data_IF_762117180020
#
_entry.id   IF_762117180020
#
_cell.length_a   1.000
_cell.length_b   1.000
_cell.length_c   1.000
_cell.angle_alpha   90.00
_cell.angle_beta   90.00
_cell.angle_gamma   90.00
#
_symmetry.space_group_name_H-M   'P 1'
#
loop_
_entity.id
_entity.type
_entity.pdbx_description
1 polymer ?
#
# COMPACT_ATOMS: atom_id res chain seq x y z
N UNK A 1 24.33 2.14 1.63
CA UNK A 1 24.93 3.81 1.99
C UNK A 1 24.66 3.21 3.89
N UNK A 2 24.10 3.39 4.40
CA UNK A 2 23.73 3.18 5.74
C UNK A 2 24.64 1.33 6.48
N UNK A 3 24.21 0.66 5.39
CA UNK A 3 25.00 -0.66 5.71
C UNK A 3 26.65 -0.57 5.79
N UNK A 4 27.48 0.81 5.07
CA UNK A 4 28.83 0.73 4.86
C UNK A 4 29.18 1.87 6.05
N UNK A 5 28.25 2.44 7.18
CA UNK A 5 28.04 3.73 8.28
C UNK A 5 27.49 3.52 9.12
N UNK A 6 27.10 2.91 9.74
CA UNK A 6 26.01 2.23 10.55
C UNK A 6 26.59 3.28 11.59
N UNK A 7 27.22 3.99 12.43
CA UNK A 7 27.24 5.23 12.92
C UNK A 7 26.93 6.58 12.30
N UNK A 8 26.64 6.67 10.98
CA UNK A 8 26.14 7.96 10.50
C UNK A 8 25.10 8.86 11.19
N UNK A 9 25.75 9.96 11.30
CA UNK A 9 24.22 10.86 11.75
C UNK A 9 23.43 11.29 10.83
N UNK A 10 22.28 11.15 11.00
CA UNK A 10 20.72 11.41 9.86
C UNK A 10 20.47 12.17 10.61
N UNK A 11 20.07 13.18 9.55
CA UNK A 11 19.32 14.62 9.33
C UNK A 11 18.02 14.33 8.90
N UNK A 12 16.75 14.82 8.90
CA UNK A 12 15.83 14.46 7.66
C UNK A 12 14.74 16.01 7.85
N UNK A 13 15.32 16.75 6.79
CA UNK A 13 14.94 18.16 7.08
C UNK A 13 13.83 18.69 5.78
N UNK A 14 12.23 18.82 6.07
CA UNK A 14 11.94 19.82 5.27
C UNK A 14 11.55 21.06 4.28
N UNK A 15 11.87 20.96 3.14
CA UNK A 15 12.67 22.06 2.27
C UNK A 15 11.50 23.38 2.35
N UNK A 16 9.96 23.32 2.80
CA UNK A 16 9.38 23.99 3.46
C UNK A 16 9.67 24.56 4.45
N UNK A 17 10.03 26.06 4.46
CA UNK A 17 10.58 27.07 5.50
C UNK A 17 11.81 26.51 5.90
N UNK A 18 12.77 25.44 5.78
CA UNK A 18 14.16 25.45 6.09
C UNK A 18 14.67 27.27 5.83
N UNK A 19 15.04 27.19 7.19
CA UNK A 19 16.10 28.16 7.33
C UNK A 19 17.79 27.99 6.80
N UNK A 20 18.24 29.09 5.95
CA UNK A 20 19.34 28.66 5.30
C UNK A 20 20.27 28.62 6.28
N UNK A 21 20.38 29.15 7.46
CA UNK A 21 21.81 28.98 8.52
C UNK A 21 21.24 27.50 8.91
N UNK A 22 20.11 26.98 9.26
CA UNK A 22 19.82 25.93 9.90
C UNK A 22 20.51 24.65 8.91
N UNK A 23 20.54 24.43 7.79
CA UNK A 23 21.12 23.96 6.75
C UNK A 23 22.10 24.27 6.38
N UNK A 24 23.05 25.51 6.77
CA UNK A 24 24.55 25.36 6.85
C UNK A 24 24.69 24.86 7.73
N UNK A 25 24.16 24.67 9.52
CA UNK A 25 24.83 24.22 10.52
C UNK A 25 25.20 22.66 10.14
N UNK A 26 24.19 22.45 9.32
CA UNK A 26 24.19 20.33 9.36
C UNK A 26 25.23 20.43 8.38
N UNK A 27 25.32 20.85 7.48
CA UNK A 27 26.23 20.62 6.14
C UNK A 27 27.53 21.50 6.90
N UNK A 28 27.77 21.85 7.53
CA UNK A 28 29.07 22.09 8.38
C UNK A 28 30.45 21.36 8.44
N UNK A 29 31.21 20.87 8.51
CA UNK A 29 32.22 19.91 8.71
C UNK A 29 32.14 19.09 10.39
N UNK A 30 32.02 18.05 10.33
CA UNK A 30 31.96 17.24 11.76
C UNK A 30 33.37 17.15 12.37
N UNK A 31 33.81 17.84 13.93
CA UNK A 31 34.80 17.64 14.50
C UNK A 31 34.53 15.52 14.86
N UNK A 32 33.84 15.09 14.91
CA UNK A 32 33.99 14.10 15.14
C UNK A 32 34.04 12.56 14.42
N UNK A 33 34.17 12.86 13.23
CA UNK A 33 34.76 12.10 12.06
C UNK A 33 33.60 11.24 11.58
N UNK A 34 31.96 11.15 11.98
CA UNK A 34 31.65 10.68 12.10
C UNK A 34 30.73 10.46 10.40
N UNK A 35 30.44 9.86 9.38
CA UNK A 35 30.10 9.90 8.16
C UNK A 35 28.74 10.71 8.30
N UNK A 36 27.95 11.23 7.44
CA UNK A 36 26.83 12.16 7.88
C UNK A 36 25.77 12.14 6.93
N UNK A 37 24.30 11.17 6.97
CA UNK A 37 23.41 11.48 5.66
C UNK A 37 22.44 12.95 6.06
N UNK A 38 22.17 13.59 5.37
CA UNK A 38 21.37 14.38 5.18
C UNK A 38 20.35 14.46 4.34
N UNK A 39 19.07 14.34 4.16
CA UNK A 39 18.21 14.34 3.81
C UNK A 39 17.20 15.75 3.48
N UNK A 40 17.05 16.59 2.62
CA UNK A 40 15.97 17.36 2.29
C UNK A 40 15.00 16.77 1.56
N UNK A 41 13.98 17.08 1.99
CA UNK A 41 12.74 16.59 1.01
C UNK A 41 12.02 17.69 0.88
N UNK A 42 11.00 17.51 -0.53
CA UNK A 42 10.14 18.47 -0.70
C UNK A 42 10.84 19.39 -1.56
N UNK A 43 12.09 19.52 -2.07
CA UNK A 43 12.45 20.68 -2.70
C UNK A 43 12.28 21.72 -3.82
N UNK A 44 11.10 21.26 -4.16
CA UNK A 44 10.21 21.56 -5.18
C UNK A 44 9.29 22.76 -4.57
N UNK A 45 9.27 22.79 -2.89
CA UNK A 45 8.83 24.16 -2.72
C UNK A 45 9.95 24.79 -1.69
N UNK A 46 11.07 24.72 -2.14
CA UNK A 46 12.11 25.30 -1.12
C UNK A 46 11.91 26.78 -2.33
N UNK A 47 12.61 27.31 -0.91
CA UNK A 47 12.73 28.81 -1.17
C UNK A 47 14.08 28.89 -1.80
N UNK A 48 13.95 30.54 -2.85
CA UNK A 48 14.72 30.72 -3.66
C UNK A 48 16.54 30.92 -2.67
N UNK A 49 16.59 31.42 -2.04
CA UNK A 49 17.87 31.14 -1.09
C UNK A 49 18.26 30.13 -0.89
N UNK A 50 17.17 29.12 0.14
CA UNK A 50 17.45 27.68 0.16
C UNK A 50 17.98 26.70 -1.51
N UNK A 51 17.57 27.19 -2.57
CA UNK A 51 17.62 26.52 -3.54
C UNK A 51 19.36 26.97 -4.29
N UNK A 52 19.98 28.62 -4.11
CA UNK A 52 20.86 28.43 -3.83
C UNK A 52 21.63 27.97 -3.29
N UNK A 53 21.51 28.01 -1.99
CA UNK A 53 22.39 26.94 -0.63
C UNK A 53 22.74 25.67 -1.40
N UNK A 54 21.47 24.72 -1.92
CA UNK A 54 21.92 23.77 -1.86
C UNK A 54 22.91 23.52 -3.59
N UNK A 55 22.26 24.63 -4.11
CA UNK A 55 22.83 24.72 -5.43
C UNK A 55 24.83 24.75 -5.36
N UNK A 56 24.99 25.83 -4.43
CA UNK A 56 25.99 25.76 -4.02
C UNK A 56 27.10 25.00 -3.46
N UNK A 57 26.02 24.36 -2.58
CA UNK A 57 26.49 23.40 -2.31
C UNK A 57 27.42 21.82 -3.17
N UNK A 58 26.74 21.87 -4.39
CA UNK A 58 27.27 21.09 -5.10
C UNK A 58 29.13 21.51 -5.88
N UNK A 59 29.07 22.43 -5.46
CA UNK A 59 30.63 23.06 -6.29
C UNK A 59 31.66 22.56 -5.16
N UNK A 60 31.28 21.96 -3.74
CA UNK A 60 32.09 22.03 -3.19
C UNK A 60 31.65 21.27 -1.60
N UNK A 61 31.41 19.94 -2.32
CA UNK A 61 31.04 18.80 -1.22
C UNK A 61 31.69 18.62 -0.58
N UNK A 62 31.40 18.22 0.85
CA UNK A 62 31.93 17.63 2.08
C UNK A 62 32.07 15.95 1.51
N UNK A 63 33.40 15.11 1.30
CA UNK A 63 33.08 13.91 1.07
C UNK A 63 32.99 12.96 1.95
N UNK A 64 32.93 13.63 3.42
CA UNK A 64 32.62 12.84 4.50
C UNK A 64 31.05 13.02 4.55
N UNK A 65 30.25 13.72 3.98
CA UNK A 65 28.85 13.46 3.61
C UNK A 65 27.86 13.36 2.81
N UNK A 66 27.37 12.37 3.13
CA UNK A 66 25.98 12.73 1.68
C UNK A 66 24.65 13.16 1.67
N UNK A 67 24.72 14.06 0.42
CA UNK A 67 23.09 14.93 0.65
C UNK A 67 22.46 14.37 -0.06
N UNK A 68 21.14 14.31 0.54
CA UNK A 68 20.14 13.59 -0.38
C UNK A 68 19.00 14.81 -0.42
N UNK A 69 18.76 15.44 -1.93
CA UNK A 69 17.28 15.96 -2.41
C UNK A 69 16.28 14.37 -2.94
N UNK A 70 15.24 15.30 -2.06
CA UNK A 70 13.73 14.66 -2.75
C UNK A 70 13.14 15.62 -3.39
N UNK A 71 12.65 15.29 -4.68
CA UNK A 71 11.98 16.46 -5.42
C UNK A 71 10.40 15.68 -5.68
N UNK A 72 9.76 16.25 -5.86
CA UNK A 72 8.35 15.57 -6.07
C UNK A 72 7.76 15.40 -7.39
N UNK A 73 8.58 15.93 -8.78
CA UNK A 73 8.87 15.62 -10.27
C UNK A 73 7.71 17.27 -9.98
N UNK A 74 7.52 17.52 -11.83
CA UNK A 74 7.52 18.78 -12.31
C UNK A 74 8.47 19.68 -12.10
N UNK A 75 7.68 21.00 -13.16
CA UNK A 75 8.41 21.95 -13.72
C UNK A 75 8.88 23.22 -12.35
N UNK A 76 8.68 23.13 -11.18
CA UNK A 76 8.91 23.95 -9.97
C UNK A 76 10.19 23.50 -9.67
N UNK A 77 11.38 24.36 -9.20
CA UNK A 77 12.51 24.21 -8.93
C UNK A 77 13.33 22.84 -9.20
N UNK A 78 12.73 22.21 -10.74
CA UNK A 78 13.60 21.78 -11.58
C UNK A 78 15.22 21.81 -12.45
N UNK A 79 15.68 23.01 -11.91
CA UNK A 79 16.95 23.66 -12.77
C UNK A 79 17.37 23.25 -11.17
N UNK A 80 17.06 23.00 -10.22
CA UNK A 80 18.28 22.36 -8.81
C UNK A 80 18.44 20.81 -8.87
N UNK A 81 17.23 19.99 -9.40
CA UNK A 81 17.54 18.61 -10.03
C UNK A 81 18.96 18.50 -11.34
N UNK A 82 18.18 19.60 -12.15
CA UNK A 82 19.75 19.21 -13.27
C UNK A 82 21.23 19.77 -12.32
N UNK A 83 20.88 20.83 -11.61
CA UNK A 83 22.38 21.32 -11.15
C UNK A 83 23.43 20.20 -10.29
N UNK A 84 22.15 19.54 -9.55
CA UNK A 84 23.10 18.17 -8.64
C UNK A 84 23.24 16.86 -9.86
N UNK A 85 22.37 16.60 -10.82
CA UNK A 85 22.93 15.83 -12.07
C UNK A 85 24.31 16.16 -13.20
N UNK A 86 24.35 17.93 -13.30
CA UNK A 86 25.45 18.09 -13.44
C UNK A 86 26.49 18.31 -12.95
N UNK A 87 26.54 18.16 -11.53
CA UNK A 87 27.78 18.21 -10.58
C UNK A 87 28.01 16.41 -10.38
N UNK A 88 27.26 15.44 -10.94
CA UNK A 88 27.07 13.79 -11.22
C UNK A 88 26.56 13.41 -9.68
N UNK A 89 25.42 13.93 -9.44
CA UNK A 89 24.98 13.02 -8.22
C UNK A 89 24.13 12.00 -8.86
N UNK A 90 23.68 10.92 -7.95
CA UNK A 90 23.11 9.87 -8.06
C UNK A 90 21.88 10.14 -8.57
N UNK A 91 21.46 9.84 -9.44
CA UNK A 91 19.97 9.69 -9.89
C UNK A 91 18.96 8.82 -9.45
N UNK A 92 17.99 8.86 -8.83
CA UNK A 92 16.81 7.69 -8.68
C UNK A 92 15.76 8.14 -8.71
N UNK A 93 15.27 7.77 -9.51
CA UNK A 93 14.10 8.15 -10.47
C UNK A 93 12.87 7.18 -9.59
N UNK A 94 12.19 7.86 -8.93
CA UNK A 94 10.89 7.08 -7.59
C UNK A 94 9.85 7.33 -8.89
N UNK A 95 9.36 6.97 -10.40
CA UNK A 95 8.06 7.80 -10.62
C UNK A 95 6.69 6.91 -10.26
N UNK A 96 5.69 7.83 -10.33
CA UNK A 96 4.09 7.40 -9.57
C UNK A 96 3.74 6.28 -10.41
N UNK A 97 3.59 4.93 -9.25
CA UNK A 97 2.80 3.82 -9.97
C UNK A 97 1.83 4.57 -9.84
N UNK A 98 0.99 4.23 -11.07
CA UNK A 98 -0.79 4.93 -11.01
C UNK A 98 -1.09 3.74 -12.04
N UNK A 99 -0.98 3.42 -13.16
CA UNK A 99 -1.35 2.65 -14.37
C UNK A 99 -0.84 1.12 -13.42
N UNK A 100 -2.03 0.43 -13.87
CA UNK A 100 -2.22 -1.19 -14.15
C UNK A 100 -0.50 -1.84 -14.28
N UNK A 101 -0.45 -1.33 -15.32
CA UNK A 101 1.01 -1.26 -16.24
C UNK A 101 2.30 -0.87 -15.61
N UNK A 102 2.10 0.01 -14.46
CA UNK A 102 2.77 0.63 -13.40
C UNK A 102 3.39 -0.39 -12.72
N UNK A 103 2.23 -1.26 -12.07
CA UNK A 103 2.30 -2.31 -10.84
C UNK A 103 2.83 -3.91 -11.37
N UNK A 104 2.31 -3.58 -12.54
CA UNK A 104 2.77 -5.13 -13.08
C UNK A 104 4.93 -4.88 -13.08
N UNK A 105 4.90 -3.96 -13.86
CA UNK A 105 6.70 -3.26 -13.71
C UNK A 105 7.01 -3.63 -12.89
N UNK A 106 6.50 -2.72 -11.54
CA UNK A 106 6.58 -2.83 -9.93
C UNK A 106 6.95 -4.01 -9.36
N UNK A 107 5.67 -5.14 -9.82
CA UNK A 107 6.28 -6.70 -9.35
C UNK A 107 7.35 -7.47 -10.05
N UNK A 108 7.14 -7.18 -11.14
CA UNK A 108 8.10 -7.99 -11.74
C UNK A 108 10.16 -7.03 -11.33
N UNK A 109 9.85 -6.12 -10.90
CA UNK A 109 11.58 -5.36 -10.68
C UNK A 109 11.42 -6.41 -8.84
N UNK A 110 10.30 -6.16 -8.07
CA UNK A 110 10.41 -6.68 -6.49
C UNK A 110 10.93 -7.78 -6.76
N UNK A 111 10.18 -9.10 -7.79
CA UNK A 111 10.81 -10.35 -7.79
C UNK A 111 12.06 -10.56 -8.18
N UNK A 112 12.93 -9.57 -9.35
CA UNK A 112 14.50 -9.29 -9.61
C UNK A 112 14.83 -9.30 -8.83
N UNK A 113 14.53 -8.01 -7.99
CA UNK A 113 15.54 -7.24 -6.60
C UNK A 113 16.13 -8.32 -5.64
N UNK A 114 14.68 -9.55 -5.35
CA UNK A 114 15.78 -10.90 -4.25
C UNK A 114 15.74 -12.03 -5.37
N UNK A 115 16.06 -11.92 -6.57
CA UNK A 115 17.16 -13.07 -7.48
C UNK A 115 16.20 -13.79 -8.22
N UNK A 116 14.86 -13.81 -8.30
CA UNK A 116 13.77 -14.33 -8.91
C UNK A 116 13.54 -14.16 -11.10
N UNK A 117 12.52 -14.67 -11.04
CA UNK A 117 12.03 -13.92 -12.06
C UNK A 117 10.30 -14.32 -12.16
N UNK A 118 9.27 -14.07 -12.71
CA UNK A 118 8.21 -13.93 -13.00
C UNK A 118 7.34 -13.76 -14.17
N UNK A 119 6.40 -14.94 -14.59
CA UNK A 119 5.86 -14.52 -16.52
C UNK A 119 4.87 -13.45 -16.06
N UNK A 120 4.72 -13.32 -17.35
CA UNK A 120 3.48 -11.79 -17.43
C UNK A 120 2.23 -12.25 -16.67
N UNK A 121 2.08 -13.24 -17.52
CA UNK A 121 0.54 -13.72 -16.74
C UNK A 121 0.66 -13.97 -15.05
N UNK A 122 1.59 -14.59 -14.72
CA UNK A 122 1.68 -14.68 -13.35
C UNK A 122 1.96 -13.00 -12.15
N UNK A 123 2.41 -11.83 -13.06
CA UNK A 123 2.50 -10.87 -12.35
C UNK A 123 1.07 -10.09 -12.56
N UNK A 124 0.65 -10.38 -14.01
CA UNK A 124 -0.85 -9.46 -13.76
C UNK A 124 -1.54 -10.33 -13.22
N UNK A 125 -1.92 -11.30 -12.82
CA UNK A 125 -2.71 -12.15 -12.05
C UNK A 125 -2.78 -12.08 -9.94
N UNK A 126 -0.85 -11.33 -9.74
CA UNK A 126 -0.50 -11.24 -8.83
C UNK A 126 -1.23 -9.59 -8.35
N UNK A 127 -1.16 -8.92 -9.15
CA UNK A 127 -1.64 -7.30 -9.44
C UNK A 127 -3.31 -7.53 -9.38
N UNK A 128 -3.60 -8.11 -10.26
CA UNK A 128 -5.24 -8.65 -10.04
C UNK A 128 -5.57 -8.89 -8.61
N UNK A 129 -5.03 -10.09 -8.12
CA UNK A 129 -5.31 -9.95 -6.92
C UNK A 129 -5.26 -9.06 -6.12
N UNK A 130 -4.08 -8.56 -5.77
CA UNK A 130 -3.57 -7.79 -4.36
C UNK A 130 -4.48 -6.28 -4.51
N UNK A 131 -3.91 -5.73 -6.30
CA UNK A 131 -4.65 -4.10 -6.55
C UNK A 131 -3.89 -3.23 -6.52
N UNK A 132 -3.69 -1.82 -5.70
CA UNK A 132 -3.24 -0.70 -5.81
C UNK A 132 -1.88 -0.84 -4.28
N UNK A 133 -1.95 -1.40 -3.41
CA UNK A 133 -1.06 -1.86 -2.50
C UNK A 133 -0.09 -1.95 -2.81
N UNK A 134 1.18 -1.37 -3.01
CA UNK A 134 2.56 -1.38 -3.38
C UNK A 134 3.23 -2.74 -2.38
N UNK A 135 3.28 -2.31 -0.94
CA UNK A 135 3.51 -3.07 -0.01
C UNK A 135 3.24 -4.57 0.44
N UNK A 136 1.70 -4.56 -0.05
CA UNK A 136 1.15 -5.92 -0.23
C UNK A 136 2.00 -6.70 -1.76
N UNK A 137 1.87 -6.13 -2.77
CA UNK A 137 2.62 -6.34 -3.80
C UNK A 137 4.13 -6.83 -3.82
N UNK A 138 4.55 -6.07 -3.18
CA UNK A 138 6.17 -6.19 -3.08
C UNK A 138 6.56 -7.37 -1.73
N UNK A 139 5.19 -7.20 -0.55
CA UNK A 139 5.89 -9.07 0.17
C UNK A 139 5.48 -9.84 -0.45
N UNK A 140 4.29 -9.67 -1.03
CA UNK A 140 3.67 -11.23 -1.98
C UNK A 140 5.11 -11.86 -2.81
N UNK A 141 5.62 -9.87 -3.81
CA UNK A 141 6.58 -10.81 -4.72
C UNK A 141 7.78 -11.35 -3.72
N UNK A 142 7.95 -10.83 -2.95
CA UNK A 142 9.53 -11.67 -1.98
C UNK A 142 9.12 -12.98 -1.86
N UNK A 143 7.88 -12.97 -1.39
CA UNK A 143 7.58 -14.18 -0.99
C UNK A 143 7.43 -15.61 -1.87
N UNK A 144 6.56 -15.33 -3.14
CA UNK A 144 6.55 -16.41 -3.85
C UNK A 144 7.96 -16.66 -4.58
N UNK A 145 9.26 -15.38 -4.20
CA UNK A 145 10.19 -16.15 -4.57
C UNK A 145 11.06 -17.37 -3.50
N UNK A 146 10.55 -17.09 -2.38
CA UNK A 146 11.04 -17.29 -1.20
C UNK A 146 10.51 -19.15 -1.34
N UNK A 147 9.00 -19.20 -1.65
CA UNK A 147 8.14 -20.59 -1.23
C UNK A 147 8.54 -21.18 -2.70
N UNK A 148 8.87 -20.84 -4.09
CA UNK A 148 8.96 -21.29 -4.71
C UNK A 148 9.85 -21.48 -5.84
N UNK A 149 11.31 -20.93 -5.60
CA UNK A 149 12.57 -21.04 -6.06
C UNK A 149 12.92 -20.36 -6.83
N UNK A 150 12.60 -19.41 -7.01
CA UNK A 150 13.20 -18.14 -7.94
C UNK A 150 12.41 -18.18 -9.58
N UNK A 151 11.45 -19.40 -10.03
CA UNK A 151 10.90 -19.16 -11.23
C UNK A 151 9.45 -19.30 -10.58
N UNK A 152 8.22 -18.06 -10.74
CA UNK A 152 6.93 -17.56 -10.12
C UNK A 152 5.93 -17.79 -11.24
N UNK A 153 5.14 -18.46 -11.79
CA UNK A 153 4.55 -18.87 -12.87
C UNK A 153 2.85 -18.76 -12.30
N UNK A 154 1.58 -18.49 -13.20
CA UNK A 154 0.79 -18.64 -12.77
C UNK A 154 0.24 -19.30 -11.91
N UNK A 155 0.70 -20.90 -11.86
CA UNK A 155 0.26 -21.66 -11.16
C UNK A 155 0.97 -21.62 -9.73
N UNK A 156 2.05 -21.08 -9.33
CA UNK A 156 2.59 -20.58 -8.15
C UNK A 156 1.94 -19.49 -7.80
N UNK A 157 1.23 -18.52 -8.40
CA UNK A 157 0.26 -17.51 -7.56
C UNK A 157 -0.58 -18.05 -7.27
N UNK A 158 -1.39 -18.91 -7.88
CA UNK A 158 -2.58 -19.49 -8.19
C UNK A 158 -2.53 -20.82 -6.71
N UNK A 159 -1.14 -21.30 -6.36
CA UNK A 159 -1.28 -22.01 -5.01
C UNK A 159 -0.80 -21.23 -4.01
N UNK A 160 0.40 -19.37 -4.55
CA UNK A 160 0.17 -18.94 -3.20
C UNK A 160 -1.21 -18.30 -2.35
N UNK A 161 -1.98 -18.05 -3.50
CA UNK A 161 -3.21 -17.68 -3.08
C UNK A 161 -4.27 -19.00 -2.69
N UNK A 162 -4.44 -20.18 -2.97
CA UNK A 162 -4.69 -21.81 -2.21
C UNK A 162 -4.26 -21.69 -1.08
N UNK A 163 -2.71 -21.57 -0.72
CA UNK A 163 -1.92 -21.75 0.21
C UNK A 163 -1.87 -21.09 1.29
N UNK A 164 -2.55 -19.50 1.19
CA UNK A 164 -3.01 -18.55 2.05
C UNK A 164 -4.08 -19.04 2.80
N UNK A 165 -4.36 -20.49 3.01
CA UNK A 165 -5.17 -21.44 3.88
C UNK A 165 -4.36 -20.32 5.33
N UNK A 166 -3.47 -19.85 5.57
CA UNK A 166 -3.52 -18.70 6.60
C UNK A 166 -3.93 -17.53 6.89
N UNK A 167 -4.28 -16.96 8.30
CA UNK A 167 -5.21 -15.21 8.85
C UNK A 167 -5.31 -14.66 7.71
N UNK A 168 -5.39 -14.10 6.59
CA UNK A 168 -5.44 -12.77 6.27
C UNK A 168 -6.61 -12.17 6.42
N UNK A 169 -6.30 -10.49 6.46
CA UNK A 169 -7.45 -10.01 6.51
C UNK A 169 -8.62 -10.11 5.64
N UNK A 170 -8.19 -10.41 4.03
CA UNK A 170 -9.04 -11.37 3.37
C UNK A 170 -9.81 -12.34 3.65
N UNK A 171 -9.72 -13.56 4.38
CA UNK A 171 -10.49 -14.39 5.10
C UNK A 171 -11.22 -13.93 5.74
N UNK A 172 -10.79 -13.07 6.72
CA UNK A 172 -12.10 -12.05 7.88
C UNK A 172 -12.62 -11.55 7.01
N UNK A 173 -12.42 -10.68 5.85
CA UNK A 173 -13.44 -9.96 5.27
C UNK A 173 -14.67 -10.94 4.98
N UNK A 174 -14.08 -12.07 4.34
CA UNK A 174 -15.25 -13.09 3.48
C UNK A 174 -15.85 -14.07 4.76
N UNK A 175 -15.67 -14.28 5.73
CA UNK A 175 -16.71 -14.44 7.17
C UNK A 175 -17.80 -13.24 7.74
N UNK A 176 -16.92 -12.14 7.17
CA UNK A 176 -18.01 -10.62 7.63
C UNK A 176 -19.22 -10.64 6.23
N UNK A 177 -18.51 -10.99 5.07
CA UNK A 177 -19.75 -10.82 4.00
C UNK A 177 -20.50 -11.68 3.75
N UNK A 178 -20.17 -12.81 4.19
CA UNK A 178 -21.04 -13.87 4.40
C UNK A 178 -22.27 -14.04 5.79
N UNK A 179 -21.74 -13.40 6.57
CA UNK A 179 -22.31 -13.38 7.44
C UNK A 179 -22.33 -14.31 8.97
N UNK A 180 -21.13 -15.04 8.75
CA UNK A 180 -20.59 -15.68 9.92
C UNK A 180 -19.98 -15.23 11.08
N UNK A 181 -21.09 -14.85 12.36
CA UNK A 181 -20.52 -14.11 13.25
C UNK A 181 -19.65 -14.60 13.83
N UNK A 182 -19.21 -16.37 14.21
CA UNK A 182 -18.77 -16.59 15.10
C UNK A 182 -17.16 -16.78 14.27
N UNK A 183 -17.44 -17.34 12.74
CA UNK A 183 -16.23 -18.02 12.21
C UNK A 183 -15.73 -16.26 11.70
N UNK A 184 -16.25 -15.29 11.78
CA UNK A 184 -15.27 -14.22 11.33
C UNK A 184 -14.59 -13.23 12.76
N UNK A 185 -15.25 -13.73 13.88
CA UNK A 185 -14.19 -13.05 15.32
C UNK A 185 -13.32 -14.28 15.40
N UNK A 186 -13.36 -15.01 15.32
CA UNK A 186 -12.48 -16.56 15.54
C UNK A 186 -11.31 -15.99 13.99
N UNK A 187 -11.60 -16.29 12.69
CA UNK A 187 -10.58 -15.04 12.23
C UNK A 187 -10.44 -14.35 12.30
N UNK A 188 -10.76 -13.32 12.96
CA UNK A 188 -9.57 -11.77 13.40
C UNK A 188 -8.94 -12.21 14.27
N UNK A 189 -9.30 -12.58 16.06
CA UNK A 189 -8.08 -13.27 16.56
C UNK A 189 -6.86 -14.19 16.32
N UNK A 190 -7.24 -15.01 15.53
CA UNK A 190 -5.97 -15.70 14.68
C UNK A 190 -5.11 -14.77 13.69
N UNK A 191 -5.33 -14.33 12.80
CA UNK A 191 -5.09 -12.76 12.32
C UNK A 191 -4.48 -11.99 13.53
N UNK A 192 -4.69 -11.44 14.67
CA UNK A 192 -4.04 -10.39 14.76
C UNK A 192 -2.96 -10.99 15.93
N UNK A 193 -3.30 -12.81 15.98
CA UNK A 193 -2.68 -13.25 16.76
C UNK A 193 -0.88 -13.67 15.50
N UNK A 194 -1.26 -13.82 14.80
CA UNK A 194 0.05 -13.96 13.71
C UNK A 194 0.22 -12.61 13.11
N UNK A 195 -0.16 -11.64 14.01
CA UNK A 195 0.94 -10.23 13.47
C UNK A 195 0.05 -9.54 11.96
N UNK A 196 -1.19 -9.78 11.59
CA UNK A 196 -1.74 -9.08 10.54
C UNK A 196 -1.88 -7.75 11.07
N UNK A 197 -1.15 -6.45 10.54
CA UNK A 197 -1.37 -5.48 10.67
C UNK A 197 -2.74 -5.10 10.86
N UNK A 198 -3.53 -4.12 11.88
CA UNK A 198 -5.10 -3.61 11.64
C UNK A 198 -5.75 -2.82 10.57
N UNK A 199 -5.23 -2.08 9.65
CA UNK A 199 -5.08 -1.59 8.70
C UNK A 199 -5.55 -2.19 7.67
N UNK A 200 -4.90 -3.23 7.33
CA UNK A 200 -4.96 -4.14 6.41
C UNK A 200 -6.41 -5.13 5.97
N UNK A 201 -6.47 -5.46 7.71
CA UNK A 201 -8.28 -6.18 7.82
C UNK A 201 -8.93 -5.40 7.60
N UNK A 202 -8.94 -4.10 8.33
CA UNK A 202 -9.87 -3.07 7.58
C UNK A 202 -10.07 -2.80 6.19
N UNK A 203 -8.92 -1.91 5.61
CA UNK A 203 -8.81 -2.23 4.24
C UNK A 203 -9.49 -3.36 3.37
N UNK A 204 -9.33 -4.79 3.45
CA UNK A 204 -10.02 -5.89 3.29
C UNK A 204 -11.12 -6.15 3.59
N UNK A 205 -12.02 -5.51 4.49
CA UNK A 205 -13.58 -5.77 4.74
C UNK A 205 -13.55 -4.20 4.11
N UNK A 206 -13.33 -3.24 3.90
CA UNK A 206 -13.50 -2.29 3.21
C UNK A 206 -14.08 -3.00 1.58
N UNK A 207 -12.72 -3.17 0.97
CA UNK A 207 -12.54 -3.73 -0.20
C UNK A 207 -14.00 -4.27 -0.55
N UNK A 208 -14.37 -5.50 0.48
CA UNK A 208 -15.21 -6.68 0.40
C UNK A 208 -16.54 -6.02 -0.06
N UNK A 209 -17.11 -5.34 1.16
CA UNK A 209 -18.24 -4.63 0.90
C UNK A 209 -18.24 -3.71 -0.08
N UNK A 210 -17.34 -2.66 -0.62
CA UNK A 210 -17.49 -2.13 -1.66
C UNK A 210 -17.44 -2.52 -3.08
N UNK A 211 -16.84 -4.18 -3.15
CA UNK A 211 -17.51 -4.99 -4.47
C UNK A 211 -18.51 -5.48 -4.30
N UNK A 212 -19.20 -6.07 -3.22
CA UNK A 212 -20.36 -6.74 -2.94
C UNK A 212 -21.24 -5.76 -3.53
N UNK A 213 -20.87 -3.96 -3.49
CA UNK A 213 -22.69 -3.09 -3.24
C UNK A 213 -21.82 -2.44 -4.85
N UNK A 214 -20.76 -2.80 -5.66
CA UNK A 214 -20.47 -2.86 -6.96
C UNK A 214 -21.41 -3.72 -7.94
N UNK A 215 -21.07 -4.74 -7.33
CA UNK A 215 -21.43 -5.89 -8.14
C UNK A 215 -22.89 -6.02 -8.03
N UNK A 216 -24.28 -5.82 -6.90
CA UNK A 216 -25.71 -5.32 -6.61
C UNK A 216 -26.13 -4.34 -7.02
N UNK A 217 -25.22 -3.50 -7.86
CA UNK A 217 -26.11 -1.86 -8.13
C UNK A 217 -25.83 -1.99 -9.56
N UNK A 218 -25.39 -3.30 -10.58
CA UNK A 218 -25.55 -4.10 -12.00
C UNK A 218 -26.99 -4.67 -12.17
N UNK A 219 -27.67 -4.29 -12.65
CA UNK A 219 -28.72 -5.01 -13.15
C UNK A 219 -28.10 -6.40 -14.26
N UNK A 220 -27.28 -6.87 -13.36
CA UNK A 220 -27.25 -8.56 -14.25
C UNK A 220 -26.97 -9.30 -13.83
N UNK A 221 -27.20 -10.81 -13.90
CA UNK A 221 -26.83 -11.91 -13.11
C UNK A 221 -25.89 -12.63 -13.88
N UNK A 222 -25.21 -11.95 -15.03
CA UNK A 222 -24.29 -12.84 -16.02
C UNK A 222 -22.84 -12.55 -15.28
N UNK A 223 -21.82 -13.42 -14.67
CA UNK A 223 -21.08 -13.06 -14.38
C UNK A 223 -19.93 -12.48 -15.47
N UNK A 224 -20.33 -12.68 -17.04
CA UNK A 224 -18.91 -11.93 -17.85
C UNK A 224 -19.39 -11.05 -17.85
N UNK A 225 -21.29 -10.43 -18.13
CA UNK A 225 -21.18 -8.54 -18.21
C UNK A 225 -20.81 -8.29 -16.94
N UNK A 226 -21.01 -8.75 -15.71
CA UNK A 226 -20.75 -7.76 -14.82
C UNK A 226 -19.00 -7.94 -14.57
N UNK A 227 -18.31 -8.34 -14.97
CA UNK A 227 -16.97 -8.77 -15.50
C UNK A 227 -16.62 -7.40 -16.24
N UNK A 228 -17.30 -7.35 -17.16
CA UNK A 228 -16.89 -5.91 -18.52
C UNK A 228 -17.54 -4.94 -18.16
N UNK A 229 -19.01 -5.04 -16.90
CA UNK A 229 -19.13 -3.64 -17.12
C UNK A 229 -18.13 -3.01 -15.61
N UNK A 230 -18.16 -3.62 -14.87
CA UNK A 230 -17.06 -3.99 -14.13
C UNK A 230 -15.80 -3.51 -14.27
N UNK A 231 -15.36 -3.65 -15.03
CA UNK A 231 -13.78 -3.89 -15.69
C UNK A 231 -13.46 -4.67 -14.07
N UNK A 232 -13.91 -6.09 -13.71
CA UNK A 232 -13.55 -6.76 -12.70
C UNK A 232 -13.26 -8.01 -13.36
N UNK A 233 -12.30 -9.12 -12.44
CA UNK A 233 -11.80 -9.86 -12.97
C UNK A 233 -12.98 -11.19 -12.54
N UNK A 234 -13.26 -11.97 -13.36
CA UNK A 234 -14.14 -13.14 -13.58
C UNK A 234 -14.53 -13.83 -12.61
N UNK A 235 -13.35 -14.25 -11.45
CA UNK A 235 -13.30 -15.10 -10.20
C UNK A 235 -13.55 -13.93 -8.99
N UNK A 236 -13.31 -12.23 -9.33
CA UNK A 236 -13.64 -11.85 -7.69
C UNK A 236 -15.08 -11.68 -8.33
N UNK A 237 -15.62 -11.88 -9.57
CA UNK A 237 -17.34 -10.89 -9.81
C UNK A 237 -17.91 -12.10 -9.22
N UNK A 238 -17.47 -13.88 -9.76
CA UNK A 238 -18.19 -14.55 -8.90
C UNK A 238 -18.20 -15.22 -7.73
N UNK A 239 -16.98 -14.21 -7.13
CA UNK A 239 -16.95 -14.57 -5.47
C UNK A 239 -17.70 -13.43 -4.78
N UNK A 240 -17.32 -12.07 -5.13
CA UNK A 240 -18.78 -11.26 -4.91
C UNK A 240 -19.58 -11.17 -5.38
N UNK A 241 -20.47 -11.62 -6.62
CA UNK A 241 -21.72 -11.92 -6.44
C UNK A 241 -22.31 -13.18 -5.53
N UNK A 242 -21.69 -14.15 -5.20
CA UNK A 242 -21.35 -15.11 -3.88
C UNK A 242 -22.08 -14.56 -2.69
N UNK A 243 -21.26 -13.63 -2.35
CA UNK A 243 -21.51 -12.86 -1.34
C UNK A 243 -22.43 -12.01 -1.37
N UNK A 244 -22.53 -11.04 -2.39
CA UNK A 244 -23.92 -9.83 -2.32
C UNK A 244 -25.13 -10.54 -2.33
N UNK A 245 -24.90 -12.32 -2.50
CA UNK A 245 -26.63 -12.80 -2.10
C UNK A 245 -27.40 -12.32 -1.20
N UNK A 246 -26.60 -12.35 0.09
CA UNK A 246 -27.28 -12.09 0.81
C UNK A 246 -27.34 -10.33 1.88
N UNK A 247 -26.99 -9.61 0.91
CA UNK A 247 -27.11 -7.99 0.96
C UNK A 247 -28.34 -7.61 0.51
N UNK A 248 -29.10 -6.59 1.04
CA UNK A 248 -29.77 -5.35 0.28
C UNK A 248 -28.83 -4.26 -0.26
N UNK A 249 -29.13 -3.87 -0.67
CA UNK A 249 -28.09 -2.19 -1.09
C UNK A 249 -28.41 -1.19 0.02
N UNK A 250 -29.25 -0.75 0.76
CA UNK A 250 -29.18 -0.26 1.63
C UNK A 250 -28.24 -1.18 2.90
N UNK A 251 -28.49 -2.28 3.11
CA UNK A 251 -27.83 -2.38 4.53
C UNK A 251 -26.17 -2.43 3.42
N UNK A 252 -25.85 -2.73 2.08
CA UNK A 252 -24.48 -2.56 1.59
C UNK A 252 -23.77 -1.40 1.80
N UNK A 253 -24.78 -0.26 2.12
CA UNK A 253 -24.65 1.59 2.13
C UNK A 253 -24.09 1.42 3.73
N UNK A 254 -25.08 1.17 4.60
CA UNK A 254 -24.31 0.77 6.07
C UNK A 254 -23.96 0.27 5.54
N UNK A 255 -23.19 -0.81 5.98
CA UNK A 255 -22.03 -1.60 5.70
C UNK A 255 -20.55 -0.66 5.29
N UNK A 256 -20.56 0.20 4.02
CA UNK A 256 -19.41 1.04 3.58
C UNK A 256 -19.30 2.02 5.07
N UNK A 257 -20.36 2.59 5.53
CA UNK A 257 -20.34 3.91 6.51
C UNK A 257 -19.62 2.94 7.27
N UNK A 258 -19.82 1.54 8.22
CA UNK A 258 -19.23 1.13 9.25
C UNK A 258 -17.62 0.61 8.83
N UNK A 259 -17.49 0.77 7.65
CA UNK A 259 -15.87 0.62 6.88
C UNK A 259 -14.99 1.46 7.27
N UNK A 260 -15.56 2.35 6.66
CA UNK A 260 -14.65 4.19 6.43
C UNK A 260 -14.69 4.39 8.19
N UNK A 261 -15.36 4.47 8.62
CA UNK A 261 -15.44 4.36 10.63
C UNK A 261 -14.43 3.70 10.87
N UNK A 262 -14.11 2.13 10.98
CA UNK A 262 -13.35 1.33 10.88
C UNK A 262 -11.53 1.44 10.69
N UNK A 263 -11.86 2.40 9.08
CA UNK A 263 -10.83 2.51 8.54
C UNK A 263 -10.00 4.00 9.49
N UNK A 264 -10.67 5.16 9.94
CA UNK A 264 -10.16 5.82 10.49
C UNK A 264 -9.88 5.49 12.01
N UNK A 265 -10.73 4.57 12.52
CA UNK A 265 -10.28 3.90 13.53
C UNK A 265 -9.10 3.44 14.06
N UNK A 266 -8.79 2.67 13.08
CA UNK A 266 -7.37 1.95 12.89
C UNK A 266 -6.21 2.38 12.70
N UNK A 267 -6.15 3.84 11.98
CA UNK A 267 -5.18 5.24 11.78
C UNK A 267 -5.01 5.87 12.58
N UNK A 268 -5.63 5.72 14.19
CA UNK A 268 -5.20 6.37 15.18
C UNK A 268 -6.66 7.24 15.87
N UNK A 269 -7.57 6.85 15.08
CA UNK A 269 -8.77 7.61 15.93
C UNK A 269 -9.45 7.19 16.93
N UNK A 270 -9.33 5.46 16.99
CA UNK A 270 -9.84 4.79 18.55
C UNK A 270 -8.21 4.62 19.32
N UNK A 271 -9.06 4.30 20.87
CA UNK A 271 -8.25 3.61 21.70
C UNK A 271 -7.85 2.59 22.10
N UNK A 272 -8.59 1.87 20.95
CA UNK A 272 -8.32 0.18 20.79
C UNK A 272 -8.13 -0.13 19.57
N UNK A 273 -7.32 -0.53 18.48
CA UNK A 273 -7.48 -1.21 17.01
C UNK A 273 -8.20 -2.32 16.97
N UNK A 274 -8.08 -3.35 17.92
CA UNK A 274 -8.39 -4.56 17.92
C UNK A 274 -10.09 -4.49 18.64
N UNK A 275 -10.17 -3.62 19.32
CA UNK A 275 -11.92 -3.38 19.81
C UNK A 275 -12.52 -2.71 18.57
N UNK A 276 -11.93 -1.81 18.10
CA UNK A 276 -12.34 -1.01 16.34
C UNK A 276 -13.16 -2.54 15.33
N UNK A 277 -12.22 -3.29 15.25
CA UNK A 277 -12.28 -4.35 14.60
C UNK A 277 -13.72 -4.92 14.89
N UNK A 278 -13.06 -5.55 16.12
CA UNK A 278 -14.70 -6.53 16.98
C UNK A 278 -15.92 -6.07 16.83
N UNK A 279 -15.67 -4.59 17.04
CA UNK A 279 -16.92 -3.69 16.58
C UNK A 279 -17.63 -3.06 15.67
N UNK A 280 -16.81 -3.43 14.46
CA UNK A 280 -16.83 -3.04 13.04
C UNK A 280 -17.75 -4.33 12.35
N UNK A 281 -17.16 -5.01 12.47
CA UNK A 281 -17.65 -7.03 12.54
C UNK A 281 -18.86 -7.25 12.86
N UNK A 282 -19.13 -7.06 13.92
CA UNK A 282 -20.62 -7.10 14.30
C UNK A 282 -21.63 -6.55 13.78
N UNK A 283 -21.34 -4.89 13.79
CA UNK A 283 -22.11 -4.06 13.21
C UNK A 283 -22.13 -4.36 12.15
N UNK A 284 -21.32 -4.61 10.76
CA UNK A 284 -21.96 -5.56 9.70
C UNK A 284 -22.44 -6.83 9.72
N UNK A 285 -22.28 -7.56 10.38
CA UNK A 285 -23.43 -9.05 10.49
C UNK A 285 -24.33 -8.53 10.88
N UNK A 286 -24.26 -7.56 11.87
CA UNK A 286 -26.05 -7.56 12.26
C UNK A 286 -26.59 -6.30 11.42
N UNK A 287 -26.13 -5.57 10.37
CA UNK A 287 -26.74 -5.05 8.97
C UNK A 287 -27.04 -5.91 8.06
N UNK A 288 -26.10 -6.74 7.92
CA UNK A 288 -26.70 -7.58 6.92
C UNK A 288 -27.92 -8.52 7.41
N UNK A 289 -27.73 -8.87 8.34
CA UNK A 289 -28.64 -10.04 9.01
C UNK A 289 -30.41 -8.97 9.04
N UNK A 290 -30.42 -8.01 9.31
CA UNK A 290 -31.49 -6.64 9.53
C UNK A 290 -32.03 -6.73 8.49
N UNK A 291 -31.59 -6.18 7.19
CA UNK A 291 -31.29 -5.79 6.08
C UNK A 291 -31.43 -6.40 5.00
N UNK A 292 -31.00 -7.94 5.37
CA UNK A 292 -30.88 -8.95 4.10
C UNK A 292 -32.01 -9.19 4.19
N UNK A 293 -32.67 -10.00 2.26
CA UNK A 293 -33.82 -9.89 1.98
C UNK A 293 -34.37 -11.21 1.99
N UNK A 294 -34.92 -11.32 3.61
CA UNK A 294 -35.27 -12.72 4.17
C UNK A 294 -35.84 -12.42 5.51
N UNK A 295 -35.98 -11.35 5.98
CA UNK A 295 -36.55 -10.92 7.48
C UNK A 295 -37.84 -10.12 7.04
N UNK A 296 -38.75 -9.74 6.15
CA UNK A 296 -39.91 -9.18 6.18
C UNK A 296 -40.82 -10.53 5.77
N UNK A 297 -41.31 -11.20 6.71
CA UNK A 297 -42.07 -12.82 6.30
C UNK A 297 -42.87 -12.36 7.62
#
# INVERSE_FOLDING_TARGET
>A
MLENHPDAELHDLPAQGLPVGQLADVLAPSLFGAHRLVVVTGVHEAAGALVEALTGYTKDPDPDLTLVIVHSGGKRNEALVKAFTAAGAAVDDCPRISSVGDRIGFVRNEVRSVGGRITPDAASALVEAIGADLRQLSSAATQLVSDFGGTVDADAVARFHRGQAEVTGFTVAERVLVGDRQGSLEMLRWALQRGVAHVLIADAIADGVRTAARVSSVRSSNPGDLARTLKMPPWKVKRAQSQARGWSIDGLQQAIGVAAELNADVKGAAASADYALERAIRRIVTIRRETGRGVRG
#
